data_IF_475794923142
#
_entry.id   IF_475794923142
#
_cell.length_a   1.000
_cell.length_b   1.000
_cell.length_c   1.000
_cell.angle_alpha   90.00
_cell.angle_beta   90.00
_cell.angle_gamma   90.00
#
_symmetry.space_group_name_H-M   'P 1'
#
loop_
_entity.id
_entity.type
_entity.pdbx_description
1 polymer ?
#
# COMPACT_ATOMS: atom_id res chain seq x y z
N UNK A 1 4.64 -7.02 7.29
CA UNK A 1 3.55 -6.46 6.59
C UNK A 1 1.93 -6.05 7.10
N UNK A 2 1.62 -4.90 7.85
CA UNK A 2 0.48 -4.56 8.53
C UNK A 2 -0.90 -5.15 7.68
N UNK A 3 -2.10 -5.98 8.27
CA UNK A 3 -3.03 -6.66 7.91
C UNK A 3 -4.17 -5.87 8.97
N UNK A 4 -5.62 -6.39 8.05
CA UNK A 4 -6.30 -5.59 8.73
C UNK A 4 -6.42 -5.52 10.19
N UNK A 5 -6.75 -4.68 11.11
CA UNK A 5 -7.02 -4.38 12.55
C UNK A 5 -5.74 -4.70 13.05
N UNK A 6 -4.50 -4.16 12.36
CA UNK A 6 -3.35 -4.05 13.00
C UNK A 6 -2.62 -5.00 13.18
N UNK A 7 -3.35 -6.58 12.98
CA UNK A 7 -1.96 -6.95 13.19
C UNK A 7 -0.94 -7.37 11.80
N UNK A 8 0.56 -7.26 12.10
CA UNK A 8 1.64 -7.70 11.71
C UNK A 8 1.94 -9.07 11.65
N UNK A 9 2.54 -9.20 10.17
CA UNK A 9 3.39 -10.74 10.23
C UNK A 9 3.92 -10.78 9.20
N UNK A 10 5.40 -11.64 9.20
CA UNK A 10 6.20 -12.06 7.93
C UNK A 10 5.13 -12.08 6.63
N UNK A 11 5.99 -11.74 5.42
CA UNK A 11 5.23 -11.75 4.41
C UNK A 11 6.60 -12.01 3.34
N UNK A 12 6.89 -12.27 2.39
CA UNK A 12 7.61 -12.33 1.32
C UNK A 12 7.81 -11.03 0.41
N UNK A 13 8.61 -10.12 0.16
CA UNK A 13 8.53 -8.65 -0.49
C UNK A 13 9.46 -9.63 -2.29
N UNK A 14 8.53 -9.66 -2.95
CA UNK A 14 9.08 -10.01 -4.53
C UNK A 14 9.54 -8.89 -5.32
N UNK A 15 10.85 -8.88 -5.43
CA UNK A 15 11.36 -7.83 -6.14
C UNK A 15 12.07 -8.33 -7.27
N UNK A 16 12.77 -7.42 -8.24
CA UNK A 16 13.35 -7.31 -9.41
C UNK A 16 13.32 -8.85 -9.93
N UNK A 17 11.84 -9.17 -10.40
CA UNK A 17 11.81 -10.36 -11.00
C UNK A 17 11.89 -9.91 -12.91
N UNK A 18 13.16 -10.78 -13.77
CA UNK A 18 13.25 -10.05 -14.70
C UNK A 18 13.69 -11.23 -15.30
N UNK A 19 13.17 -11.64 -16.79
CA UNK A 19 13.69 -12.64 -17.43
C UNK A 19 14.58 -12.05 -19.11
N UNK A 20 15.55 -12.18 -19.35
CA UNK A 20 16.37 -11.33 -20.22
C UNK A 20 15.43 -11.65 -21.88
N UNK A 21 15.61 -10.81 -22.65
CA UNK A 21 15.04 -10.84 -23.97
C UNK A 21 15.29 -11.81 -24.76
N UNK A 22 16.17 -12.51 -25.17
CA UNK A 22 16.60 -13.12 -25.79
C UNK A 22 16.09 -14.89 -25.11
N UNK A 23 15.78 -14.79 -23.56
CA UNK A 23 14.51 -16.13 -23.32
C UNK A 23 13.28 -16.11 -22.67
N UNK A 24 12.52 -14.82 -23.33
CA UNK A 24 11.12 -14.70 -22.96
C UNK A 24 10.41 -15.91 -23.56
N UNK A 25 9.04 -16.02 -23.42
CA UNK A 25 8.50 -17.16 -23.74
C UNK A 25 9.04 -18.87 -24.25
N UNK A 26 10.03 -19.25 -22.84
CA UNK A 26 10.43 -20.32 -22.63
C UNK A 26 9.88 -20.75 -21.20
N UNK A 27 9.27 -20.44 -20.60
CA UNK A 27 8.59 -21.35 -19.52
C UNK A 27 9.71 -20.63 -18.39
N UNK A 28 10.59 -19.79 -18.60
CA UNK A 28 12.08 -19.03 -17.34
C UNK A 28 11.06 -18.72 -16.52
N UNK A 29 10.01 -17.58 -16.69
CA UNK A 29 8.77 -16.53 -15.37
C UNK A 29 8.29 -17.92 -14.76
N UNK A 30 7.60 -18.83 -15.57
CA UNK A 30 6.47 -19.44 -14.79
C UNK A 30 7.22 -20.47 -13.65
N UNK A 31 8.36 -21.06 -14.04
CA UNK A 31 9.31 -22.21 -13.38
C UNK A 31 10.12 -21.02 -12.32
N UNK A 32 10.45 -20.07 -12.06
CA UNK A 32 10.86 -19.10 -11.52
C UNK A 32 9.79 -18.94 -10.24
N UNK A 33 8.53 -18.91 -10.53
CA UNK A 33 7.66 -18.18 -9.59
C UNK A 33 6.90 -19.41 -8.97
N UNK A 34 7.01 -20.56 -9.68
CA UNK A 34 6.58 -21.93 -8.96
C UNK A 34 7.48 -21.86 -8.02
N UNK A 35 8.85 -22.38 -8.42
CA UNK A 35 10.13 -22.43 -7.73
C UNK A 35 9.80 -21.36 -6.17
N UNK A 36 9.90 -20.27 -6.39
CA UNK A 36 9.88 -19.21 -5.25
C UNK A 36 8.52 -19.00 -4.49
N UNK A 37 7.04 -19.77 -4.88
CA UNK A 37 6.44 -19.80 -4.36
C UNK A 37 6.19 -21.33 -3.45
N UNK A 38 7.02 -22.25 -3.70
CA UNK A 38 7.01 -22.99 -2.57
C UNK A 38 7.95 -22.78 -2.16
N UNK A 39 9.02 -22.13 -1.89
CA UNK A 39 10.57 -21.81 -1.14
C UNK A 39 9.74 -20.74 -0.12
N UNK A 40 8.98 -19.75 -0.65
CA UNK A 40 7.90 -18.86 0.21
C UNK A 40 7.15 -20.00 1.48
N UNK A 41 6.33 -20.69 0.93
CA UNK A 41 5.17 -21.73 1.68
C UNK A 41 6.46 -22.56 2.60
N UNK A 42 7.68 -23.00 2.39
CA UNK A 42 8.31 -24.19 3.08
C UNK A 42 9.16 -22.92 4.21
N UNK A 43 8.94 -21.56 4.15
CA UNK A 43 9.63 -20.70 5.17
C UNK A 43 8.35 -20.29 6.07
N UNK A 44 7.23 -20.73 5.53
CA UNK A 44 6.28 -20.58 6.68
C UNK A 44 5.56 -19.45 6.62
N UNK A 45 6.10 -18.32 5.07
CA UNK A 45 5.46 -17.04 5.04
C UNK A 45 3.94 -16.87 4.15
N UNK A 46 2.93 -16.64 5.25
CA UNK A 46 1.51 -16.65 4.48
C UNK A 46 0.88 -16.07 3.66
N UNK A 47 1.81 -14.73 2.97
CA UNK A 47 1.68 -14.35 2.21
C UNK A 47 2.86 -13.44 1.25
N UNK A 48 2.76 -13.12 -0.04
CA UNK A 48 3.86 -12.64 -0.77
C UNK A 48 3.18 -11.61 -1.53
N UNK A 49 4.02 -10.18 -1.20
CA UNK A 49 3.56 -9.38 -2.27
C UNK A 49 4.44 -8.85 -3.51
N UNK A 50 4.08 -8.32 -4.05
CA UNK A 50 5.03 -7.87 -5.44
C UNK A 50 4.36 -6.47 -6.13
N UNK A 51 5.37 -5.27 -6.61
CA UNK A 51 4.91 -4.36 -7.48
C UNK A 51 4.99 -4.58 -9.02
N UNK A 52 3.68 -4.61 -9.78
CA UNK A 52 3.72 -5.45 -11.02
C UNK A 52 4.00 -4.29 -11.77
N UNK A 53 5.26 -4.86 -12.66
CA UNK A 53 5.38 -3.64 -13.97
C UNK A 53 4.61 -3.68 -15.29
N UNK A 54 3.60 -4.96 -15.00
CA UNK A 54 2.57 -5.39 -16.19
C UNK A 54 1.43 -6.03 -15.36
N UNK A 55 0.81 -5.52 -15.54
CA UNK A 55 -0.83 -5.70 -15.22
C UNK A 55 -1.35 -7.75 -15.74
N UNK A 56 -1.32 -7.99 -16.21
CA UNK A 56 -1.48 -9.46 -17.32
C UNK A 56 -0.90 -10.22 -16.86
N UNK A 57 0.48 -10.47 -16.12
CA UNK A 57 1.56 -10.82 -15.99
C UNK A 57 1.07 -12.35 -14.50
N UNK A 58 0.97 -11.29 -13.76
CA UNK A 58 1.05 -12.57 -12.48
C UNK A 58 -0.62 -12.65 -11.72
N UNK A 59 -1.79 -12.53 -12.28
CA UNK A 59 -2.84 -13.09 -11.27
C UNK A 59 -2.85 -14.86 -11.79
N UNK A 60 -2.26 -15.05 -13.15
CA UNK A 60 -2.05 -16.90 -13.78
C UNK A 60 -1.43 -16.93 -12.56
N UNK A 61 -0.87 -16.70 -11.34
CA UNK A 61 0.08 -17.14 -10.13
C UNK A 61 -0.48 -17.10 -9.07
N UNK A 62 -1.70 -16.74 -8.80
CA UNK A 62 -3.16 -16.10 -7.89
C UNK A 62 -2.45 -14.89 -7.04
N UNK A 63 -1.89 -14.00 -7.87
CA UNK A 63 -1.67 -12.57 -7.15
C UNK A 63 -3.07 -11.72 -7.73
N UNK A 64 -3.85 -10.90 -6.83
CA UNK A 64 -4.21 -9.92 -7.28
C UNK A 64 -4.35 -8.93 -6.80
N UNK A 65 -5.02 -7.52 -6.80
CA UNK A 65 -4.31 -6.54 -6.88
C UNK A 65 -5.06 -6.21 -5.38
N UNK A 66 -4.69 -6.15 -4.30
CA UNK A 66 -5.09 -6.08 -2.92
C UNK A 66 -5.09 -4.49 -2.35
N UNK A 67 -3.59 -3.42 -3.22
CA UNK A 67 -4.07 -1.79 -2.80
C UNK A 67 -4.05 -1.12 -4.32
N UNK A 68 -4.31 -0.19 -4.01
CA UNK A 68 -4.16 1.43 -4.93
C UNK A 68 -3.78 2.36 -4.43
N UNK A 69 -3.04 3.18 -5.28
CA UNK A 69 -2.30 4.65 -4.82
C UNK A 69 -2.84 5.83 -6.09
N UNK A 70 -2.52 6.70 -5.96
CA UNK A 70 -3.20 7.98 -6.26
C UNK A 70 -1.56 8.76 -6.74
N UNK A 71 -1.44 9.64 -8.01
CA UNK A 71 -0.85 10.62 -8.14
C UNK A 71 -1.07 11.78 -8.28
N UNK A 72 -1.05 13.03 -7.16
CA UNK A 72 -1.27 13.57 -6.49
C UNK A 72 -0.60 14.82 -6.66
N UNK A 73 -1.42 15.88 -7.60
CA UNK A 73 -0.47 17.09 -7.83
C UNK A 73 -1.15 18.63 -7.07
N UNK A 74 -0.36 19.36 -6.62
CA UNK A 74 -1.13 20.47 -5.77
C UNK A 74 -0.44 21.58 -5.84
N UNK A 75 -1.22 22.74 -6.86
CA UNK A 75 -1.15 23.78 -7.16
C UNK A 75 -1.36 24.94 -5.98
N UNK A 76 0.46 25.39 -5.93
CA UNK A 76 0.50 25.79 -4.08
C UNK A 76 -0.25 27.35 -4.41
N UNK A 77 -0.29 28.03 -5.40
CA UNK A 77 -1.18 29.32 -5.56
C UNK A 77 -2.67 29.24 -4.77
N UNK A 78 -3.17 27.96 -5.24
CA UNK A 78 -4.55 27.57 -4.96
C UNK A 78 -4.94 26.73 -3.74
N UNK A 79 -3.53 26.49 -2.97
CA UNK A 79 -3.92 25.15 -1.62
C UNK A 79 -3.56 26.11 -0.42
N UNK A 80 -4.40 26.94 -0.28
CA UNK A 80 -4.59 27.65 1.21
C UNK A 80 -4.96 26.62 1.83
N UNK A 81 -4.74 26.51 3.22
CA UNK A 81 -5.14 25.45 4.55
C UNK A 81 -6.44 26.20 4.66
N UNK A 82 -7.45 25.43 5.09
CA UNK A 82 -8.60 25.96 5.90
C UNK A 82 -7.86 26.26 7.28
N UNK A 83 -8.58 27.74 7.75
CA UNK A 83 -8.71 28.34 9.42
C UNK A 83 -8.64 26.93 10.22
N UNK A 84 -9.53 26.20 9.96
CA UNK A 84 -9.74 25.00 10.37
C UNK A 84 -8.55 23.90 11.35
N UNK A 85 -8.11 24.23 10.24
CA UNK A 85 -6.90 23.10 10.60
C UNK A 85 -5.74 23.61 11.53
N UNK A 86 -5.61 23.10 12.96
CA UNK A 86 -4.91 23.37 13.83
C UNK A 86 -3.69 23.44 13.60
N UNK A 87 -3.06 24.47 14.66
CA UNK A 87 -1.57 24.43 14.29
C UNK A 87 -0.73 23.26 14.41
N UNK A 88 -0.07 22.51 13.85
CA UNK A 88 0.89 21.47 14.06
C UNK A 88 1.97 21.75 15.21
N UNK A 89 2.36 20.62 15.43
CA UNK A 89 3.67 20.18 16.71
C UNK A 89 5.29 21.35 15.25
N UNK A 90 6.17 21.23 16.25
CA UNK A 90 7.40 21.61 15.70
C UNK A 90 7.84 20.55 14.30
N UNK A 91 7.57 21.49 13.14
CA UNK A 91 8.80 20.98 11.83
C UNK A 91 10.14 21.02 11.65
N UNK A 92 10.72 20.68 11.93
CA UNK A 92 12.25 21.03 11.53
C UNK A 92 12.95 20.90 10.24
N UNK A 93 13.75 21.24 9.35
CA UNK A 93 14.43 20.60 8.53
C UNK A 93 15.47 19.84 8.69
N UNK A 94 15.85 18.52 8.18
CA UNK A 94 16.74 17.97 8.45
C UNK A 94 17.75 17.99 7.06
N UNK A 95 19.19 17.98 6.95
CA UNK A 95 19.72 18.09 5.50
C UNK A 95 20.09 16.55 5.31
N UNK A 96 20.31 16.36 4.13
CA UNK A 96 19.94 15.02 3.49
C UNK A 96 21.27 13.65 3.81
N UNK A 97 22.40 14.39 4.09
CA UNK A 97 23.00 12.95 4.69
C UNK A 97 22.98 12.51 5.58
N UNK A 98 22.54 13.79 6.92
CA UNK A 98 21.84 13.30 8.20
C UNK A 98 20.19 12.41 8.13
N UNK A 99 19.74 13.09 7.62
CA UNK A 99 18.22 12.68 7.37
C UNK A 99 18.22 10.68 6.89
N UNK A 100 19.37 10.49 6.16
CA UNK A 100 19.35 8.61 5.56
C UNK A 100 19.86 7.77 7.50
N UNK A 101 20.00 8.66 8.69
CA UNK A 101 20.67 8.04 9.49
C UNK A 101 19.12 7.99 10.66
N UNK A 102 18.63 9.48 10.58
CA UNK A 102 17.44 9.90 10.92
C UNK A 102 16.39 8.94 10.39
N UNK A 103 15.70 8.89 9.30
CA UNK A 103 14.66 8.65 8.97
C UNK A 103 14.14 6.75 9.20
N UNK A 104 15.03 5.90 9.09
CA UNK A 104 15.10 4.51 9.48
C UNK A 104 14.75 4.66 10.93
N UNK A 105 15.07 5.23 11.71
CA UNK A 105 14.50 5.58 13.45
C UNK A 105 13.29 5.66 13.78
N UNK A 106 12.59 6.91 12.76
CA UNK A 106 11.62 7.73 12.40
C UNK A 106 10.42 6.32 12.13
N UNK A 107 10.50 5.96 11.23
CA UNK A 107 9.81 4.74 10.56
C UNK A 107 9.65 3.67 11.70
N UNK A 108 10.79 3.02 12.04
CA UNK A 108 10.79 1.60 13.19
C UNK A 108 9.95 2.50 14.18
N UNK A 109 9.90 3.24 14.76
CA UNK A 109 9.18 3.76 16.22
C UNK A 109 7.98 4.49 15.69
N UNK A 110 7.83 4.90 14.72
CA UNK A 110 6.60 5.61 14.05
C UNK A 110 5.40 4.10 14.32
N UNK A 111 4.28 4.97 15.06
CA UNK A 111 3.18 4.00 15.07
C UNK A 111 2.40 4.03 13.88
N UNK A 112 3.45 3.54 12.71
CA UNK A 112 2.59 3.00 11.34
C UNK A 112 1.54 2.23 11.44
N UNK A 113 -0.21 2.32 11.31
CA UNK A 113 -0.77 1.54 11.56
C UNK A 113 -1.59 1.19 10.41
N UNK A 114 -1.24 1.92 9.34
CA UNK A 114 -2.44 1.65 8.35
C UNK A 114 -2.50 0.13 7.69
N UNK A 115 -3.49 -0.25 7.02
CA UNK A 115 -3.41 -1.53 6.42
C UNK A 115 -2.81 -1.13 4.95
N UNK A 116 -1.79 -2.30 4.94
CA UNK A 116 -0.66 -2.57 4.36
C UNK A 116 0.52 -1.84 4.04
N UNK A 117 0.85 -1.56 5.39
CA UNK A 117 2.25 -0.90 6.03
C UNK A 117 3.13 -2.03 5.22
N UNK A 118 4.48 -1.80 5.26
CA UNK A 118 5.50 -2.87 5.43
C UNK A 118 6.82 -2.24 5.77
N UNK A 119 7.46 -3.26 6.45
CA UNK A 119 8.52 -2.90 7.14
C UNK A 119 9.65 -2.46 6.19
N UNK A 120 10.82 -1.35 6.51
CA UNK A 120 11.65 -1.25 5.86
C UNK A 120 12.81 -1.47 6.22
N UNK A 121 13.26 -2.87 5.79
CA UNK A 121 14.28 -3.21 6.56
C UNK A 121 16.13 -2.39 6.01
N UNK A 122 17.02 -2.58 6.61
CA UNK A 122 18.27 -1.45 6.65
C UNK A 122 18.51 -1.53 4.90
N UNK A 123 18.58 -2.62 4.09
CA UNK A 123 19.07 -2.72 2.99
C UNK A 123 18.02 -1.92 2.27
N UNK A 124 16.94 -1.49 2.66
CA UNK A 124 15.94 -0.59 1.73
C UNK A 124 16.20 0.46 1.97
N UNK A 125 16.58 0.84 3.09
CA UNK A 125 17.17 2.50 3.31
C UNK A 125 18.65 2.51 2.57
N UNK A 126 19.11 1.43 2.36
CA UNK A 126 20.47 1.99 1.82
C UNK A 126 20.15 2.06 0.60
N UNK A 127 19.57 0.94 -0.06
CA UNK A 127 19.38 1.35 -1.70
C UNK A 127 18.58 2.65 -1.61
N UNK A 128 18.00 3.15 -1.00
CA UNK A 128 17.13 4.47 -1.18
C UNK A 128 18.26 5.17 -1.39
N UNK A 129 18.98 5.71 -0.47
CA UNK A 129 20.08 6.58 -0.77
C UNK A 129 21.31 5.99 -1.45
N UNK A 130 21.55 4.72 -1.79
CA UNK A 130 22.14 4.75 -3.49
C UNK A 130 21.35 5.51 -4.47
N UNK A 131 20.53 5.16 -4.26
CA UNK A 131 19.24 5.48 -5.74
C UNK A 131 19.11 7.21 -6.07
N UNK A 132 19.72 7.58 -4.90
CA UNK A 132 19.18 9.16 -4.60
C UNK A 132 20.30 10.50 -5.20
N UNK A 133 20.03 10.58 -6.46
CA UNK A 133 21.59 11.23 -7.18
C UNK A 133 20.95 12.59 -7.25
N UNK A 134 19.87 13.55 -7.20
CA UNK A 134 20.00 14.10 -6.57
C UNK A 134 19.81 15.27 -5.12
N UNK A 135 19.98 16.30 -5.13
CA UNK A 135 20.00 17.20 -4.05
C UNK A 135 18.42 16.46 -3.25
N UNK A 136 18.24 15.76 -2.35
CA UNK A 136 16.86 16.06 -1.35
C UNK A 136 17.31 16.47 -0.26
N UNK A 137 16.28 17.18 0.59
CA UNK A 137 15.60 17.96 1.29
C UNK A 137 14.59 16.69 2.56
N UNK A 138 14.74 17.44 3.35
CA UNK A 138 13.86 16.40 4.16
C UNK A 138 13.15 17.51 5.96
N UNK A 139 12.48 17.59 5.35
CA UNK A 139 11.15 18.09 6.61
C UNK A 139 11.06 17.01 8.05
N UNK A 140 11.51 17.19 9.23
CA UNK A 140 10.57 15.80 10.37
C UNK A 140 9.78 16.64 11.23
N UNK A 141 8.57 16.22 11.73
CA UNK A 141 7.59 16.38 12.32
C UNK A 141 7.73 16.14 14.26
N UNK A 142 7.76 16.29 14.58
CA UNK A 142 7.52 16.46 16.43
C UNK A 142 9.14 17.11 16.76
N UNK A 143 9.10 16.91 18.28
CA UNK A 143 10.31 17.43 18.72
C UNK A 143 11.87 16.46 18.72
N UNK A 144 13.01 16.39 18.92
CA UNK A 144 14.28 15.45 18.71
C UNK A 144 13.64 14.22 19.33
N UNK A 145 14.06 13.19 19.29
CA UNK A 145 13.71 11.84 19.74
C UNK A 145 12.71 11.36 20.17
N UNK A 146 11.41 12.20 19.62
CA UNK A 146 10.28 11.94 19.76
C UNK A 146 9.14 12.45 18.44
N UNK A 147 10.06 11.81 17.35
CA UNK A 147 9.62 12.23 16.04
C UNK A 147 8.44 11.64 15.16
N UNK A 148 7.26 11.93 15.09
CA UNK A 148 6.08 10.83 14.41
C UNK A 148 5.87 11.11 13.08
N UNK A 149 6.92 11.66 12.27
CA UNK A 149 6.57 11.52 10.60
C UNK A 149 8.22 12.62 10.07
N UNK A 150 7.60 12.81 8.64
CA UNK A 150 9.08 12.99 8.19
C UNK A 150 8.18 12.89 6.32
N UNK A 151 8.59 14.23 5.40
CA UNK A 151 8.22 14.35 3.98
C UNK A 151 9.72 14.62 3.60
N UNK A 152 10.18 13.51 2.93
CA UNK A 152 11.31 13.69 1.70
C UNK A 152 11.26 14.40 0.40
N UNK A 153 11.84 14.97 -0.08
CA UNK A 153 11.12 15.83 -1.15
C UNK A 153 12.86 16.75 -1.82
N UNK A 154 12.39 16.75 -3.01
CA UNK A 154 13.16 17.30 -4.70
C UNK A 154 13.12 18.09 -5.49
N UNK A 155 13.53 19.30 -5.76
CA UNK A 155 12.73 19.78 -7.18
C UNK A 155 13.36 18.73 -8.30
N UNK A 156 12.00 18.84 -8.91
CA UNK A 156 12.39 17.97 -10.79
C UNK A 156 13.08 19.06 -11.00
N UNK A 157 14.22 19.04 -11.85
CA UNK A 157 15.31 19.02 -12.55
C UNK A 157 16.22 20.04 -11.96
N UNK A 158 16.98 19.86 -10.94
CA UNK A 158 17.93 21.28 -10.10
C UNK A 158 18.52 21.73 -10.68
N UNK A 159 18.96 21.55 -12.00
CA UNK A 159 19.98 21.94 -13.09
C UNK A 159 19.17 23.26 -13.84
N UNK A 160 18.25 23.18 -13.88
CA UNK A 160 17.20 24.10 -15.08
C UNK A 160 16.52 24.95 -13.97
N UNK A 161 16.68 24.78 -12.50
CA UNK A 161 15.57 25.48 -11.88
C UNK A 161 15.21 26.80 -11.97
N UNK A 162 16.22 27.65 -12.05
CA UNK A 162 16.40 29.23 -12.46
C UNK A 162 15.84 29.06 -13.76
N UNK A 163 16.04 28.62 -14.81
CA UNK A 163 15.45 29.03 -16.16
C UNK A 163 13.48 28.29 -16.35
N UNK A 164 13.57 27.45 -15.61
CA UNK A 164 11.94 27.23 -15.63
C UNK A 164 10.85 27.99 -15.32
N UNK A 165 10.11 28.20 -16.35
CA UNK A 165 8.78 28.33 -16.14
C UNK A 165 8.16 28.60 -15.15
N UNK A 166 7.95 26.93 -14.95
CA UNK A 166 7.36 26.27 -13.84
C UNK A 166 8.12 25.26 -12.88
N UNK A 167 8.30 25.75 -11.49
CA UNK A 167 8.84 25.26 -10.33
C UNK A 167 8.45 23.61 -9.85
N UNK A 168 8.46 23.12 -10.09
CA UNK A 168 7.92 21.85 -9.74
C UNK A 168 8.90 20.82 -8.22
N UNK A 169 8.25 20.64 -7.20
CA UNK A 169 8.90 19.66 -5.84
C UNK A 169 8.21 18.17 -5.84
N UNK A 170 8.73 17.56 -6.01
CA UNK A 170 8.84 15.44 -5.82
C UNK A 170 8.39 15.57 -4.19
N UNK A 171 7.22 15.38 -4.16
CA UNK A 171 7.40 14.49 -2.56
C UNK A 171 7.60 12.96 -2.38
N UNK A 172 9.07 12.43 -2.67
CA UNK A 172 9.45 11.29 -2.62
C UNK A 172 9.04 10.05 -1.67
N UNK A 173 9.12 11.05 -0.32
CA UNK A 173 8.32 9.53 0.51
C UNK A 173 8.16 10.69 1.50
N UNK A 174 6.83 10.27 2.30
CA UNK A 174 5.57 11.22 3.23
C UNK A 174 5.51 10.43 3.73
N UNK A 175 5.52 10.10 5.75
CA UNK A 175 5.34 9.82 6.43
C UNK A 175 4.97 10.13 7.31
N UNK A 176 3.23 10.04 7.91
CA UNK A 176 2.97 10.50 9.17
C UNK A 176 2.27 9.78 9.67
N UNK A 177 2.77 9.43 11.35
CA UNK A 177 1.75 8.72 12.07
C UNK A 177 0.41 8.62 12.97
N UNK A 178 0.71 10.61 12.94
CA UNK A 178 -0.44 10.85 12.89
C UNK A 178 -1.32 12.23 12.25
N UNK A 179 -2.07 12.42 13.00
CA UNK A 179 -2.83 13.62 12.04
C UNK A 179 -2.24 15.05 12.41
N UNK A 180 -1.65 15.35 13.27
CA UNK A 180 -1.02 16.43 13.86
C UNK A 180 0.40 16.41 12.66
N UNK A 181 1.20 15.27 12.37
CA UNK A 181 2.32 15.38 11.51
C UNK A 181 1.43 15.26 10.35
N UNK A 182 0.77 15.08 10.11
CA UNK A 182 0.34 14.85 8.45
C UNK A 182 0.10 16.37 8.37
N UNK A 183 -0.40 17.04 9.31
CA UNK A 183 -0.72 18.78 8.72
C UNK A 183 0.00 19.67 9.05
N UNK A 184 0.86 19.22 10.29
CA UNK A 184 2.59 19.74 10.07
C UNK A 184 3.11 19.64 8.87
N UNK A 185 3.28 18.67 8.18
CA UNK A 185 4.66 18.36 7.17
C UNK A 185 4.11 19.24 5.96
N UNK A 186 2.12 19.04 5.73
CA UNK A 186 1.64 19.25 4.37
C UNK A 186 1.95 21.08 4.94
N UNK A 187 1.72 21.89 5.72
CA UNK A 187 1.84 23.18 6.27
C UNK A 187 2.94 23.52 5.80
N UNK A 188 4.02 22.78 6.29
CA UNK A 188 5.53 23.35 6.35
C UNK A 188 5.67 23.20 4.41
N UNK A 189 5.64 22.01 4.01
CA UNK A 189 5.82 22.26 2.03
C UNK A 189 5.07 23.45 1.57
N UNK A 190 3.85 23.31 1.86
CA UNK A 190 3.25 24.29 0.98
C UNK A 190 3.94 26.06 1.65
N UNK A 191 4.36 25.72 2.51
CA UNK A 191 5.43 27.46 3.10
C UNK A 191 6.41 27.56 2.05
N UNK A 192 7.07 26.61 1.44
CA UNK A 192 8.10 26.90 0.64
C UNK A 192 7.64 27.64 -0.44
N UNK A 193 8.79 28.68 -0.91
CA UNK A 193 8.65 29.83 -1.33
C UNK A 193 9.07 29.22 -3.04
N UNK A 194 8.52 30.06 -4.27
CA UNK A 194 8.68 29.89 -5.77
C UNK A 194 8.42 28.57 -5.81
N UNK A 195 8.09 27.70 -5.49
CA UNK A 195 7.26 26.33 -5.95
C UNK A 195 5.71 26.51 -6.00
N UNK A 196 5.55 26.33 -7.88
CA UNK A 196 4.32 26.00 -8.32
C UNK A 196 3.48 24.51 -7.96
N UNK A 197 3.81 24.20 -8.50
CA UNK A 197 3.14 22.31 -8.14
C UNK A 197 3.97 21.65 -7.14
N UNK A 198 3.35 20.96 -5.92
CA UNK A 198 4.01 20.02 -5.17
C UNK A 198 3.22 18.32 -5.99
N UNK A 199 4.49 17.72 -6.32
CA UNK A 199 4.33 16.64 -7.08
C UNK A 199 4.32 15.53 -5.49
N UNK A 200 2.86 14.43 -5.32
CA UNK A 200 3.01 13.38 -4.43
C UNK A 200 2.93 12.25 -5.47
N UNK A 201 3.86 11.60 -6.03
CA UNK A 201 3.93 9.91 -6.57
C UNK A 201 2.71 9.16 -5.98
N UNK A 202 2.86 9.22 -4.99
CA UNK A 202 2.31 7.79 -4.01
C UNK A 202 1.41 8.54 -2.90
N UNK A 203 -0.20 8.68 -2.88
CA UNK A 203 -0.92 8.94 -1.83
C UNK A 203 -1.86 7.97 -1.76
N UNK A 204 -2.10 8.04 -0.61
CA UNK A 204 -3.93 6.59 -0.63
C UNK A 204 -4.68 7.32 -1.10
N UNK A 205 -5.34 6.12 -1.59
CA UNK A 205 -6.63 7.11 -2.40
C UNK A 205 -7.43 7.53 -1.48
N UNK A 206 -7.92 6.92 -0.08
CA UNK A 206 -8.26 7.90 0.55
C UNK A 206 -7.73 8.96 1.61
N UNK A 207 -6.37 9.52 1.36
CA UNK A 207 -5.80 10.91 1.47
C UNK A 207 -6.44 11.66 1.88
N UNK A 208 -6.74 12.42 3.43
CA UNK A 208 -6.94 13.75 3.98
C UNK A 208 -6.94 15.13 2.93
N UNK A 209 -5.87 14.72 2.31
CA UNK A 209 -4.72 15.88 1.50
C UNK A 209 -5.90 16.88 0.97
N UNK A 210 -6.55 16.44 0.41
CA UNK A 210 -7.73 17.58 -0.21
C UNK A 210 -8.80 18.58 0.56
N UNK A 211 -8.92 17.63 1.81
CA UNK A 211 -10.12 17.94 2.72
C UNK A 211 -9.32 18.98 3.77
N UNK A 212 -7.65 19.31 3.51
CA UNK A 212 -7.20 20.44 4.07
C UNK A 212 -6.84 21.99 3.65
N UNK A 213 -7.53 21.41 2.16
CA UNK A 213 -7.69 23.11 1.88
C UNK A 213 -8.89 23.53 1.08
N UNK A 214 -8.68 24.87 1.60
CA UNK A 214 -10.38 25.78 1.28
C UNK A 214 -10.92 25.24 -0.35
N UNK A 215 -10.04 25.10 -0.94
CA UNK A 215 -9.99 24.73 -3.14
C UNK A 215 -9.58 23.36 -2.64
N UNK A 216 -10.49 22.08 -2.33
CA UNK A 216 -10.14 21.00 -3.16
C UNK A 216 -9.77 20.79 -4.04
N UNK A 217 -9.68 21.50 -5.15
CA UNK A 217 -9.56 21.05 -6.52
C UNK A 217 -8.12 21.82 -6.97
N UNK A 218 -7.54 22.52 -5.86
CA UNK A 218 -6.16 22.23 -5.80
C UNK A 218 -5.10 21.34 -5.63
N UNK A 219 -5.73 20.26 -4.84
CA UNK A 219 -5.08 18.85 -5.41
C UNK A 219 -5.73 17.87 -6.47
N UNK A 220 -4.71 17.85 -7.11
CA UNK A 220 -5.86 17.49 -8.46
C UNK A 220 -4.89 15.97 -8.46
N UNK A 221 -6.10 14.52 -8.54
CA UNK A 221 -5.54 13.44 -8.94
C UNK A 221 -5.14 13.23 -10.25
N UNK A 222 -4.12 13.56 -10.78
CA UNK A 222 -3.35 13.03 -12.08
C UNK A 222 -3.52 11.76 -12.72
N UNK A 223 -3.20 10.33 -11.34
CA UNK A 223 -3.52 8.75 -12.41
C UNK A 223 -3.38 8.23 -11.00
N UNK A 224 -4.48 7.18 -10.94
CA UNK A 224 -4.30 6.05 -10.51
C UNK A 224 -4.00 4.88 -10.65
N UNK A 225 -3.28 3.72 -9.77
CA UNK A 225 -2.80 2.88 -10.42
C UNK A 225 -2.73 1.72 -8.72
N UNK A 226 -2.50 0.67 -9.58
CA UNK A 226 -2.28 -0.64 -8.82
C UNK A 226 -1.16 -0.37 -8.27
N UNK A 227 -1.14 -0.99 -6.82
CA UNK A 227 0.40 -0.86 -5.52
C UNK A 227 0.33 -2.23 -5.22
N UNK A 228 -0.05 -2.90 -4.38
CA UNK A 228 0.56 -3.89 -3.66
C UNK A 228 -0.10 -5.05 -4.42
N UNK A 229 0.01 -6.07 -4.74
CA UNK A 229 -0.24 -7.12 -5.55
C UNK A 229 0.17 -8.48 -4.83
N UNK A 230 -0.36 -8.98 -4.16
CA UNK A 230 -0.78 -9.84 -2.91
C UNK A 230 -1.21 -11.66 -3.15
N UNK A 231 -0.01 -11.84 -2.93
CA UNK A 231 -0.63 -13.58 -3.25
C UNK A 231 -0.66 -14.38 -1.92
N UNK A 232 -1.75 -14.72 -1.39
CA UNK A 232 -2.05 -15.91 -0.37
C UNK A 232 -1.27 -17.06 -0.46
N UNK A 233 -0.32 -17.59 0.13
CA UNK A 233 0.43 -18.69 0.29
C UNK A 233 0.08 -19.69 1.32
N UNK A 234 -0.58 -19.72 1.58
CA UNK A 234 -1.15 -20.22 2.92
C UNK A 234 -2.42 -19.39 3.39
N UNK A 235 -3.43 -19.89 2.73
CA UNK A 235 -4.90 -19.45 3.01
C UNK A 235 -4.99 -19.56 4.17
N UNK A 236 -5.38 -20.47 4.85
CA UNK A 236 -5.38 -20.32 6.53
C UNK A 236 -4.96 -19.85 7.30
N UNK A 237 -3.19 -19.82 6.97
CA UNK A 237 -2.65 -18.54 8.17
C UNK A 237 -3.13 -17.29 7.56
N UNK A 238 -2.92 -16.86 6.45
CA UNK A 238 -3.52 -15.41 6.23
C UNK A 238 -4.63 -15.12 6.30
N UNK A 239 -5.72 -15.46 6.35
CA UNK A 239 -6.88 -15.40 6.67
C UNK A 239 -7.22 -15.64 8.44
N UNK A 240 -6.58 -16.49 9.27
CA UNK A 240 -6.51 -16.67 10.61
C UNK A 240 -5.78 -15.15 11.23
N UNK A 241 -5.12 -14.29 10.10
CA UNK A 241 -3.93 -13.11 10.37
C UNK A 241 -5.10 -11.95 10.65
N UNK A 242 -5.95 -12.42 9.89
CA UNK A 242 -7.29 -10.65 9.35
C UNK A 242 -7.51 -10.79 10.73
N UNK A 243 -8.16 -9.56 10.72
CA UNK A 243 -9.48 -8.94 11.85
C UNK A 243 -10.37 -9.07 11.07
N UNK A 244 -11.61 -9.54 11.64
CA UNK A 244 -13.00 -9.30 10.64
C UNK A 244 -13.92 -8.32 11.59
N UNK A 245 -14.71 -7.84 10.61
CA UNK A 245 -15.57 -6.61 11.36
C UNK A 245 -16.87 -7.79 11.69
N UNK A 246 -17.93 -6.89 12.35
CA UNK A 246 -19.19 -8.08 12.95
C UNK A 246 -20.23 -7.75 11.79
N UNK A 247 -20.53 -9.46 11.61
CA UNK A 247 -21.77 -9.66 10.52
C UNK A 247 -21.66 -11.25 10.44
N UNK A 248 -22.67 -11.54 9.65
CA UNK A 248 -22.83 -12.95 9.53
C UNK A 248 -21.90 -13.44 9.09
N UNK A 249 -21.40 -14.92 9.27
CA UNK A 249 -20.22 -15.91 9.37
C UNK A 249 -20.85 -16.01 7.87
N UNK A 250 -19.76 -16.92 6.45
CA UNK A 250 -19.86 -17.23 5.27
C UNK A 250 -19.01 -18.16 5.26
N UNK A 251 -19.51 -18.93 4.55
CA UNK A 251 -18.91 -20.13 3.72
C UNK A 251 -18.05 -19.92 2.32
N UNK A 252 -16.56 -19.62 2.15
CA UNK A 252 -16.43 -19.23 1.14
C UNK A 252 -15.31 -20.46 0.47
N UNK A 253 -16.10 -21.10 -0.65
CA UNK A 253 -14.98 -21.82 -1.59
C UNK A 253 -13.72 -21.58 -1.92
N UNK A 254 -12.60 -21.88 -1.65
CA UNK A 254 -11.20 -21.23 -2.26
C UNK A 254 -10.68 -22.07 -3.37
N UNK A 255 -10.81 -21.19 -4.69
CA UNK A 255 -9.51 -22.25 -5.96
C UNK A 255 -8.77 -21.89 -6.11
N UNK A 256 -6.94 -22.85 -5.70
CA UNK A 256 -6.18 -22.07 -6.03
C UNK A 256 -5.55 -23.38 -7.31
N UNK A 257 -5.64 -23.13 -8.30
CA UNK A 257 -4.35 -23.94 -8.68
C UNK A 257 -3.34 -24.45 -8.94
N UNK A 258 -2.73 -23.49 -8.62
CA UNK A 258 -0.77 -23.96 -8.22
C UNK A 258 -0.60 -24.41 -6.67
N UNK A 259 -1.16 -23.56 -5.77
CA UNK A 259 -1.10 -24.45 -4.27
C UNK A 259 -1.89 -25.20 -4.12
N UNK A 260 -2.56 -26.68 -4.33
CA UNK A 260 -3.31 -27.31 -3.98
C UNK A 260 -4.03 -27.12 -2.47
N UNK A 261 -2.89 -27.24 -1.72
CA UNK A 261 -3.41 -27.11 0.13
C UNK A 261 -4.36 -25.79 -0.07
N UNK A 262 -4.52 -24.96 -0.51
CA UNK A 262 -4.99 -23.84 -0.42
C UNK A 262 -6.69 -24.06 -0.64
N UNK A 263 -7.21 -25.00 -1.56
CA UNK A 263 -8.17 -25.54 -2.39
C UNK A 263 -8.72 -25.89 -0.86
N UNK A 264 -10.17 -25.60 -1.06
CA UNK A 264 -11.04 -26.29 -0.12
C UNK A 264 -12.28 -24.36 0.65
N UNK A 265 -12.73 -25.53 1.45
CA UNK A 265 -13.72 -24.61 1.93
C UNK A 265 -13.57 -23.79 3.45
N UNK A 266 -13.86 -22.77 3.93
CA UNK A 266 -13.12 -22.10 5.00
C UNK A 266 -14.80 -21.07 5.34
N UNK A 267 -15.40 -21.52 6.27
CA UNK A 267 -16.01 -20.61 7.59
C UNK A 267 -15.28 -19.39 8.09
N UNK A 268 -15.63 -17.91 7.61
CA UNK A 268 -15.50 -17.00 8.07
C UNK A 268 -16.21 -16.18 8.80
N UNK A 269 -15.60 -15.78 10.03
CA UNK A 269 -16.66 -14.84 10.58
C UNK A 269 -15.77 -14.08 11.99
N UNK A 270 -16.69 -13.33 12.47
CA UNK A 270 -15.71 -12.39 13.19
C UNK A 270 -14.86 -13.06 14.53
N UNK A 271 -15.23 -14.28 14.87
CA UNK A 271 -14.46 -14.78 16.05
C UNK A 271 -13.39 -15.93 15.38
N UNK A 272 -13.15 -15.74 13.96
CA UNK A 272 -12.01 -16.44 13.66
C UNK A 272 -12.61 -17.18 12.14
N UNK A 273 -11.75 -18.12 11.75
CA UNK A 273 -11.73 -19.03 10.37
C UNK A 273 -11.16 -19.87 10.62
N UNK A 274 -11.92 -21.18 9.98
CA UNK A 274 -11.99 -22.60 10.12
C UNK A 274 -11.73 -23.28 8.88
N UNK A 275 -11.50 -24.04 8.46
CA UNK A 275 -11.73 -24.61 7.50
C UNK A 275 -12.74 -25.82 7.71
N UNK A 276 -14.24 -26.02 6.51
CA UNK A 276 -15.09 -26.90 7.03
C UNK A 276 -15.63 -27.50 6.09
N UNK A 277 -16.67 -28.73 6.04
CA UNK A 277 -17.05 -29.30 5.70
C UNK A 277 -18.30 -28.87 4.54
N UNK A 278 -18.78 -27.71 5.00
CA UNK A 278 -20.41 -27.16 5.34
C UNK A 278 -20.14 -26.64 3.56
N UNK A 279 -21.79 -26.35 3.41
CA UNK A 279 -22.15 -26.41 1.55
C UNK A 279 -21.17 -24.99 1.66
N UNK A 280 -20.25 -24.53 0.09
CA UNK A 280 -19.92 -23.38 -0.23
C UNK A 280 -21.45 -22.04 -0.33
N UNK A 281 -21.14 -21.05 0.22
CA UNK A 281 -22.22 -20.14 -0.14
C UNK A 281 -21.23 -19.26 -1.15
N UNK A 282 -20.56 -18.67 -0.91
CA UNK A 282 -19.34 -18.12 -2.26
C UNK A 282 -18.17 -18.90 -2.85
N UNK A 283 -18.45 -18.87 -3.83
CA UNK A 283 -16.45 -19.48 -4.34
C UNK A 283 -15.81 -18.48 -5.49
N UNK A 284 -14.77 -18.32 -4.75
CA UNK A 284 -13.27 -17.44 -5.14
C UNK A 284 -12.33 -18.35 -5.80
N UNK A 285 -11.46 -17.48 -7.14
CA UNK A 285 -10.16 -17.77 -6.67
C UNK A 285 -9.28 -16.87 -6.09
N UNK A 286 -8.05 -17.72 -5.99
CA UNK A 286 -7.15 -17.72 -4.65
C UNK A 286 -6.53 -16.09 -4.94
N UNK A 287 -6.46 -15.53 -6.40
CA UNK A 287 -6.33 -14.24 -6.74
C UNK A 287 -7.43 -13.60 -6.65
N UNK A 288 -8.82 -13.06 -6.43
CA UNK A 288 -9.63 -12.09 -6.15
C UNK A 288 -10.06 -12.60 -4.60
N UNK A 289 -9.35 -13.68 -4.47
CA UNK A 289 -9.68 -13.60 -2.16
C UNK A 289 -8.25 -12.95 -1.84
N UNK A 290 -7.34 -12.47 -2.94
CA UNK A 290 -6.33 -11.77 -2.39
C UNK A 290 -6.42 -10.31 -2.76
N UNK A 291 -7.63 -10.23 -3.66
CA UNK A 291 -7.88 -8.73 -3.96
C UNK A 291 -8.60 -8.55 -2.88
N UNK A 292 -9.19 -8.95 -2.34
CA UNK A 292 -10.62 -8.52 -0.96
C UNK A 292 -9.35 -8.19 0.39
N UNK A 293 -8.64 -9.28 0.51
CA UNK A 293 -7.84 -9.48 1.25
C UNK A 293 -7.65 -8.34 2.30
N UNK A 294 -6.93 -7.13 1.51
CA UNK A 294 -6.52 -6.07 2.65
C UNK A 294 -7.66 -4.84 2.79
N UNK A 295 -9.08 -5.26 1.84
CA UNK A 295 -10.25 -4.04 2.01
C UNK A 295 -10.20 -3.29 1.01
N UNK A 296 -9.06 -3.39 -0.12
CA UNK A 296 -9.29 -2.41 -1.00
C UNK A 296 -10.37 -2.86 -2.51
N UNK A 297 -10.62 -3.97 -2.34
CA UNK A 297 -11.75 -4.00 -3.43
C UNK A 297 -12.29 -4.85 -2.68
N UNK A 298 -14.04 -4.70 -3.33
CA UNK A 298 -15.07 -5.60 -2.23
C UNK A 298 -15.43 -6.66 -3.27
N UNK A 299 -15.99 -7.55 -2.31
CA UNK A 299 -16.68 -8.49 -3.04
C UNK A 299 -17.93 -8.45 -4.01
N UNK A 300 -18.64 -8.10 -3.99
CA UNK A 300 -19.57 -7.38 -4.41
C UNK A 300 -19.31 -6.59 -5.91
N UNK A 301 -17.91 -6.23 -5.93
CA UNK A 301 -17.14 -5.47 -7.17
C UNK A 301 -17.19 -6.34 -8.10
N UNK A 302 -16.35 -7.54 -7.08
CA UNK A 302 -15.76 -8.64 -7.74
C UNK A 302 -17.11 -9.70 -8.61
N UNK A 303 -18.14 -10.23 -7.85
CA UNK A 303 -19.11 -10.32 -8.02
C UNK A 303 -19.85 -9.75 -8.94
N UNK A 304 -19.66 -8.44 -9.53
CA UNK A 304 -20.46 -7.90 -10.58
C UNK A 304 -19.83 -8.28 -11.59
N UNK A 305 -18.28 -8.38 -11.42
CA UNK A 305 -17.31 -8.73 -12.68
C UNK A 305 -17.40 -10.48 -12.96
N UNK A 306 -18.33 -11.04 -12.67
CA UNK A 306 -18.22 -12.51 -12.42
C UNK A 306 -17.03 -12.96 -12.12
N UNK A 307 -16.61 -12.81 -11.30
CA UNK A 307 -15.09 -13.04 -10.36
C UNK A 307 -15.72 -13.71 -9.45
N UNK A 308 -16.64 -13.77 -8.74
CA UNK A 308 -17.30 -14.24 -7.94
C UNK A 308 -18.74 -15.14 -7.99
N UNK A 309 -18.54 -16.04 -7.14
CA UNK A 309 -20.31 -17.40 -7.50
C UNK A 309 -20.23 -17.07 -5.95
N UNK A 310 -22.00 -16.36 -6.08
CA UNK A 310 -22.82 -16.61 -5.07
C UNK A 310 -23.66 -17.47 -5.31
N UNK A 311 -23.52 -18.69 -4.24
CA UNK A 311 -24.87 -19.57 -4.19
C UNK A 311 -25.68 -19.37 -3.37
N UNK A 312 -25.70 -18.68 -2.08
CA UNK A 312 -26.76 -18.01 -1.19
C UNK A 312 -26.86 -16.86 -1.07
N UNK A 313 -28.11 -16.28 -0.86
CA UNK A 313 -28.43 -14.78 -1.76
C UNK A 313 -27.78 -13.88 0.13
N UNK A 314 -27.14 -13.05 -0.61
CA UNK A 314 -26.61 -12.34 0.69
C UNK A 314 -25.51 -12.79 1.02
N UNK A 315 -24.62 -13.78 0.39
CA UNK A 315 -23.30 -14.11 0.95
C UNK A 315 -22.20 -13.22 0.56
N UNK A 316 -22.21 -12.60 -0.48
CA UNK A 316 -21.54 -11.50 -1.00
C UNK A 316 -21.33 -10.11 0.07
N UNK A 317 -22.75 -9.99 0.46
CA UNK A 317 -23.21 -8.71 1.09
C UNK A 317 -22.83 -8.88 2.71
N UNK A 318 -22.64 -10.34 2.96
CA UNK A 318 -21.88 -10.16 4.34
C UNK A 318 -20.37 -10.45 4.38
N UNK A 319 -19.88 -11.14 2.99
CA UNK A 319 -18.66 -11.44 2.92
C UNK A 319 -18.43 -9.81 3.04
N UNK A 320 -18.52 -8.45 2.08
CA UNK A 320 -18.19 -7.54 2.15
C UNK A 320 -18.39 -6.55 3.56
N UNK A 321 -19.41 -6.84 4.18
CA UNK A 321 -19.41 -6.43 6.07
C UNK A 321 -18.20 -7.32 6.68
N UNK A 322 -17.83 -8.17 6.63
CA UNK A 322 -16.67 -8.96 7.59
C UNK A 322 -15.50 -8.45 6.95
N UNK A 323 -15.19 -8.08 5.66
CA UNK A 323 -13.96 -7.79 5.14
C UNK A 323 -13.85 -6.25 5.29
N UNK A 324 -14.88 -5.85 5.37
CA UNK A 324 -14.98 -3.75 5.82
C UNK A 324 -13.50 -3.75 6.45
N UNK A 325 -13.22 -2.51 6.31
CA UNK A 325 -11.73 -2.03 6.98
C UNK A 325 -12.00 -0.11 7.13
N UNK A 326 -11.49 0.19 8.11
CA UNK A 326 -11.31 1.79 8.62
C UNK A 326 -11.09 2.78 6.59
N UNK A 327 -9.97 2.34 6.85
CA UNK A 327 -9.39 3.05 5.30
C UNK A 327 -9.21 2.32 4.62
N UNK A 328 -8.81 2.57 3.31
CA UNK A 328 -8.17 1.52 1.82
C UNK A 328 -6.39 1.50 2.32
N UNK A 329 -6.53 0.15 2.04
CA UNK A 329 -5.38 -0.23 1.99
C UNK A 329 -4.14 0.70 1.25
N UNK A 330 -2.52 0.78 2.13
CA UNK A 330 -1.50 1.39 1.09
C UNK A 330 -0.58 1.25 1.55
N UNK A 331 0.88 1.13 0.62
CA UNK A 331 2.00 0.59 1.58
C UNK A 331 2.69 1.41 2.13
N UNK A 332 2.75 2.26 1.16
CA UNK A 332 3.76 3.41 1.49
C UNK A 332 5.29 3.57 1.46
N UNK A 333 5.41 2.29 0.78
CA UNK A 333 7.15 1.69 0.49
C UNK A 333 6.97 1.17 -1.07
N UNK A 334 7.93 1.87 -1.71
CA UNK A 334 8.26 1.59 -3.01
C UNK A 334 9.57 -0.24 -3.00
N UNK A 335 9.44 -0.70 -2.86
CA UNK A 335 10.12 -2.36 -3.09
C UNK A 335 10.59 -3.11 -4.45
#
# INVERSE_FOLDING_TARGET
MGGPGGRRGPHAAVTHVGVLPTHTRRGALTALLHRQLADIAARGEAVATLRASEGGIYARFGYGIASSFARVEVLRRRARLRDTVAVAGPVRFVDGVAAWKLLPQIYATADISWTGAVDRPEYWWRLQELLSTAPSYCLVHGPVGAEDGFARYQPVDPASWLSRPEKQVVVNDFVAATPTAYRGLIRQLLSIDLVETFVFPFVALDSPLRHLLTDERAAQVVSTRDETWLRLVDVTQALARRAYREAAAVVVEVVDPLLAANSGRYRIAVDGVRRVRETAEVTVGVADLAAVYLGGTTWRALAFAGRVDEHRPGAVAAADALFATDGLPFSGTFF
#
